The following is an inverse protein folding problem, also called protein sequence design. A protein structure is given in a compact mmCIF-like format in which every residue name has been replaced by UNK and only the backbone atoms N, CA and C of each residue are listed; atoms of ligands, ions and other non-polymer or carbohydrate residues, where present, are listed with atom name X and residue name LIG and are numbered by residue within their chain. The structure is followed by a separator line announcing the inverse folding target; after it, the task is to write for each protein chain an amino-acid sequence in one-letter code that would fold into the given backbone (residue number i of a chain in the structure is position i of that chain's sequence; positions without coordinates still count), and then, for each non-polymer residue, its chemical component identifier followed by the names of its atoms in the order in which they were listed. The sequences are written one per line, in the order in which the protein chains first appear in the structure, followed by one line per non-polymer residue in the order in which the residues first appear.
data_IF_922848395067
#
_entry.id   IF_922848395067
#
_cell.length_a   1.000
_cell.length_b   1.000
_cell.length_c   1.000
_cell.angle_alpha   90.00
_cell.angle_beta   90.00
_cell.angle_gamma   90.00
#
_symmetry.space_group_name_H-M   'P 1'
#
loop_
_entity.id
_entity.type
_entity.pdbx_description
1 polymer ?
#
# COMPACT_ATOMS: atom_id res chain seq x y z
N UNK A 1 -27.67 -3.30 8.10
CA UNK A 1 -27.02 -1.74 8.51
C UNK A 1 -27.25 -0.67 7.24
N UNK A 2 -27.52 0.27 7.36
CA UNK A 2 -27.41 1.46 6.65
C UNK A 2 -26.31 1.78 6.57
N UNK A 3 -25.25 2.27 6.09
CA UNK A 3 -23.76 2.89 5.93
C UNK A 3 -24.36 4.23 6.67
N UNK A 4 -23.21 4.65 7.48
CA UNK A 4 -23.64 6.19 7.76
C UNK A 4 -22.80 7.18 6.89
N UNK A 5 -23.57 8.24 6.03
CA UNK A 5 -22.79 9.16 5.10
C UNK A 5 -22.04 10.35 6.29
N UNK A 6 -20.28 10.42 5.72
CA UNK A 6 -19.82 11.24 6.10
C UNK A 6 -19.78 12.81 5.31
N UNK A 7 -20.09 13.79 6.00
CA UNK A 7 -20.22 14.91 5.12
C UNK A 7 -18.60 15.51 5.14
N UNK A 8 -17.99 15.60 3.80
CA UNK A 8 -16.51 15.98 3.31
C UNK A 8 -16.47 16.96 2.52
N UNK A 9 -15.70 18.03 2.78
CA UNK A 9 -15.34 18.97 1.91
C UNK A 9 -14.95 18.88 0.48
N UNK A 10 -14.97 19.89 -0.36
CA UNK A 10 -15.08 19.38 -2.11
C UNK A 10 -13.26 19.74 -1.54
N UNK A 11 -12.92 20.75 -0.60
CA UNK A 11 -10.72 20.47 -0.65
C UNK A 11 -10.57 19.17 -0.44
N UNK A 12 -10.81 18.32 0.19
CA UNK A 12 -10.22 17.52 0.98
C UNK A 12 -10.30 16.09 -0.19
N UNK A 13 -11.24 16.48 -1.05
CA UNK A 13 -11.64 15.45 -2.39
C UNK A 13 -10.14 15.59 -2.93
N UNK A 14 -10.01 17.33 -3.55
CA UNK A 14 -9.40 17.25 -4.56
C UNK A 14 -7.82 17.35 -4.00
N UNK A 15 -7.61 17.62 -2.37
CA UNK A 15 -6.11 17.49 -1.56
C UNK A 15 -5.75 15.71 -2.00
N UNK A 16 -6.81 14.95 -1.90
CA UNK A 16 -6.55 13.60 -1.94
C UNK A 16 -6.64 13.27 -3.95
N UNK A 17 -6.94 13.71 -4.36
CA UNK A 17 -7.51 13.37 -6.03
C UNK A 17 -6.67 14.23 -7.18
N UNK A 18 -6.44 15.09 -7.04
CA UNK A 18 -6.01 16.06 -8.20
C UNK A 18 -4.43 15.93 -8.34
N UNK A 19 -3.62 15.23 -7.50
CA UNK A 19 -2.23 14.86 -7.80
C UNK A 19 -2.30 13.61 -8.84
N UNK A 20 -2.93 12.46 -8.73
CA UNK A 20 -2.89 11.73 -8.98
C UNK A 20 -3.85 11.24 -10.47
N UNK A 21 -5.06 12.06 -10.33
CA UNK A 21 -6.28 11.81 -11.17
C UNK A 21 -6.65 13.55 -12.37
N UNK A 22 -5.73 14.56 -12.06
CA UNK A 22 -6.13 15.30 -13.15
C UNK A 22 -5.33 16.24 -14.33
N UNK A 23 -4.90 14.38 -14.77
CA UNK A 23 -4.19 14.23 -15.37
C UNK A 23 -4.85 14.97 -17.21
N UNK A 24 -4.46 15.66 -18.11
CA UNK A 24 -5.50 16.08 -19.18
C UNK A 24 -4.43 15.19 -20.11
N UNK A 25 -3.43 14.89 -19.58
CA UNK A 25 -2.13 13.81 -20.40
C UNK A 25 -2.86 11.97 -20.96
N UNK A 26 -2.98 11.82 -22.29
CA UNK A 26 -3.60 10.84 -22.32
C UNK A 26 -2.49 9.23 -22.53
N UNK A 27 -1.20 10.00 -22.30
CA UNK A 27 -0.14 9.31 -22.51
C UNK A 27 -0.17 8.05 -21.11
N UNK A 28 0.03 6.86 -22.17
CA UNK A 28 0.23 5.44 -21.15
C UNK A 28 1.05 5.53 -20.35
N UNK A 29 1.80 6.30 -19.26
CA UNK A 29 3.16 6.49 -18.89
C UNK A 29 3.33 5.10 -17.66
N UNK A 30 1.99 4.85 -17.04
CA UNK A 30 2.09 4.48 -15.92
C UNK A 30 1.72 2.82 -15.56
N UNK A 31 1.87 2.22 -17.32
CA UNK A 31 1.43 1.17 -17.45
C UNK A 31 2.73 0.07 -17.39
N UNK A 32 3.66 -0.53 -16.17
CA UNK A 32 4.39 -1.40 -16.03
C UNK A 32 4.60 -2.86 -16.43
N UNK A 33 5.13 -3.28 -17.36
CA UNK A 33 4.96 -4.99 -17.88
C UNK A 33 3.77 -5.24 -18.70
N UNK A 34 3.24 -4.24 -18.86
CA UNK A 34 1.72 -4.58 -19.88
C UNK A 34 0.68 -4.70 -18.70
N UNK A 35 0.44 -4.61 -17.43
CA UNK A 35 -0.60 -4.77 -16.73
C UNK A 35 -1.42 -4.49 -17.01
N UNK A 36 -2.01 -3.50 -17.62
CA UNK A 36 -3.21 -2.87 -18.15
C UNK A 36 -3.04 -2.89 -19.67
N UNK A 37 -4.08 -3.04 -19.80
CA UNK A 37 -4.29 -3.42 -22.00
C UNK A 37 -4.80 -1.72 -22.63
N UNK A 38 -4.20 -1.64 -23.43
CA UNK A 38 -4.11 -0.45 -24.41
C UNK A 38 -5.67 0.30 -24.11
N UNK A 39 -5.24 1.34 -24.01
CA UNK A 39 -6.45 1.94 -23.95
C UNK A 39 -7.30 2.05 -22.16
N UNK A 40 -6.62 1.11 -21.48
CA UNK A 40 -7.07 1.09 -20.06
C UNK A 40 -6.87 2.47 -19.54
N UNK A 41 -7.90 3.33 -18.58
CA UNK A 41 -7.59 4.50 -18.32
C UNK A 41 -6.41 4.45 -16.54
N UNK A 42 -6.17 3.20 -16.59
CA UNK A 42 -5.74 2.98 -15.11
C UNK A 42 -3.84 3.42 -15.67
N UNK A 43 -3.55 3.15 -16.85
CA UNK A 43 -2.43 3.50 -17.21
C UNK A 43 -2.15 5.00 -17.60
N UNK A 44 -2.55 6.27 -17.97
CA UNK A 44 -2.34 7.23 -17.61
C UNK A 44 -2.48 7.78 -16.21
N UNK A 45 -2.95 7.25 -15.01
CA UNK A 45 -2.88 7.75 -13.92
C UNK A 45 -1.64 6.87 -12.63
N UNK A 46 -1.17 8.01 -12.17
CA UNK A 46 -0.24 7.63 -11.30
C UNK A 46 -1.18 7.26 -9.96
N UNK A 47 -0.39 5.99 -9.37
CA UNK A 47 -0.52 5.14 -8.32
C UNK A 47 -2.29 5.62 -8.05
N UNK A 48 -3.11 4.46 -8.77
CA UNK A 48 -3.76 4.13 -8.72
C UNK A 48 -4.66 3.21 -8.10
N UNK A 49 -4.03 2.67 -7.23
CA UNK A 49 -4.45 1.80 -5.86
C UNK A 49 -4.29 2.69 -5.03
N UNK A 50 -4.48 4.34 -4.97
CA UNK A 50 -4.48 4.86 -3.99
C UNK A 50 -6.41 5.06 -3.79
N UNK A 51 -7.36 4.56 -4.54
CA UNK A 51 -8.99 4.61 -4.77
C UNK A 51 -9.32 3.60 -4.49
N UNK A 52 -10.79 3.62 -3.74
CA UNK A 52 -11.26 4.51 -3.10
C UNK A 52 -10.32 4.72 -1.86
N UNK A 53 -10.29 6.49 -1.37
CA UNK A 53 -9.51 6.79 -0.48
C UNK A 53 -10.32 5.79 1.18
N UNK A 54 -9.05 5.72 1.90
CA UNK A 54 -9.29 4.85 3.09
C UNK A 54 -7.99 6.05 3.89
N UNK A 55 -9.26 6.18 5.09
CA UNK A 55 -8.76 6.99 6.20
C UNK A 55 -9.33 7.14 7.27
N UNK A 56 -8.89 7.46 8.42
CA UNK A 56 -9.01 7.29 10.02
C UNK A 56 -10.04 8.15 10.34
N UNK A 57 -11.30 7.95 10.74
CA UNK A 57 -12.60 8.34 11.18
C UNK A 57 -12.58 9.16 12.48
N UNK A 58 -12.59 9.77 13.03
CA UNK A 58 -12.77 10.16 14.22
C UNK A 58 -13.83 11.40 14.42
N UNK A 59 -15.18 11.24 15.42
CA UNK A 59 -16.08 12.22 14.92
C UNK A 59 -15.64 12.78 16.27
N UNK A 60 -15.40 14.02 16.66
CA UNK A 60 -15.09 15.01 17.65
C UNK A 60 -16.19 14.69 18.87
N UNK A 61 -17.48 14.36 18.77
CA UNK A 61 -18.61 14.44 19.64
C UNK A 61 -18.86 12.62 20.07
N UNK A 62 -18.29 11.97 19.47
CA UNK A 62 -18.30 10.42 19.80
C UNK A 62 -16.97 9.77 19.46
N UNK A 63 -15.96 9.74 20.64
CA UNK A 63 -14.81 9.18 19.91
C UNK A 63 -14.63 8.00 19.97
N UNK A 64 -15.09 6.98 21.19
CA UNK A 64 -14.79 5.58 21.44
C UNK A 64 -16.11 4.97 20.16
N UNK A 65 -17.16 5.33 19.91
CA UNK A 65 -17.91 4.71 18.78
C UNK A 65 -17.41 4.52 17.60
N UNK A 66 -16.57 5.78 16.91
CA UNK A 66 -15.92 6.05 15.92
C UNK A 66 -14.70 5.32 15.49
N UNK A 67 -14.35 4.71 16.62
CA UNK A 67 -12.22 4.52 16.44
C UNK A 67 -12.54 3.36 15.35
N UNK A 68 -13.40 2.25 15.33
CA UNK A 68 -13.50 1.20 14.66
C UNK A 68 -14.24 1.42 13.24
N UNK A 69 -14.02 2.68 12.40
CA UNK A 69 -14.66 3.16 11.54
C UNK A 69 -13.48 3.97 10.45
N UNK A 70 -13.42 3.24 9.63
CA UNK A 70 -12.70 4.20 8.42
C UNK A 70 -13.61 5.05 7.60
N UNK A 71 -12.81 6.07 7.21
CA UNK A 71 -13.63 7.03 6.39
C UNK A 71 -13.34 6.48 4.82
N UNK A 72 -14.27 6.05 4.50
CA UNK A 72 -13.76 5.80 2.70
C UNK A 72 -14.32 6.91 1.60
N UNK A 73 -14.05 7.45 1.07
CA UNK A 73 -14.00 8.22 0.20
C UNK A 73 -14.13 7.38 -1.07
N UNK A 74 -15.48 6.99 -1.66
CA UNK A 74 -15.52 6.92 -3.28
C UNK A 74 -15.76 7.77 -4.00
N UNK A 75 -14.84 7.73 -5.14
CA UNK A 75 -14.16 8.89 -6.05
C UNK A 75 -14.60 8.32 -7.36
N UNK A 76 -15.66 9.03 -8.31
CA UNK A 76 -15.81 8.86 -9.89
C UNK A 76 -14.88 10.20 -10.19
N UNK A 77 -14.16 9.77 -11.34
CA UNK A 77 -13.63 10.74 -12.16
C UNK A 77 -14.03 10.94 -13.89
N UNK A 78 -14.22 11.74 -14.62
CA UNK A 78 -14.92 11.66 -15.63
C UNK A 78 -13.99 13.40 -16.74
N UNK A 79 -13.27 12.97 -17.66
CA UNK A 79 -12.37 13.54 -18.11
C UNK A 79 -13.24 14.35 -19.50
N UNK A 80 -14.53 14.02 -19.61
CA UNK A 80 -15.41 13.84 -20.67
C UNK A 80 -16.13 15.31 -20.72
N UNK A 81 -16.23 15.96 -21.93
CA UNK A 81 -16.95 16.88 -21.83
C UNK A 81 -18.36 17.28 -22.15
N UNK A 82 -18.77 15.60 -21.72
CA UNK A 82 -20.50 15.64 -21.50
C UNK A 82 -20.15 14.83 -19.74
N UNK A 83 -20.52 15.58 -19.17
CA UNK A 83 -20.28 15.09 -17.23
C UNK A 83 -21.59 14.19 -17.16
N UNK A 84 -21.34 13.31 -16.58
CA UNK A 84 -22.54 12.22 -16.48
C UNK A 84 -23.79 13.28 -15.49
N UNK A 85 -24.80 12.83 -15.27
CA UNK A 85 -26.51 13.59 -14.69
C UNK A 85 -26.08 12.51 -13.55
N UNK A 86 -25.59 11.58 -13.24
CA UNK A 86 -26.32 10.52 -11.92
C UNK A 86 -24.78 10.14 -12.35
N UNK A 87 -23.89 9.53 -10.85
CA UNK A 87 -23.27 8.60 -10.44
C UNK A 87 -23.62 8.40 -9.12
N UNK A 88 -23.53 6.60 -9.20
CA UNK A 88 -23.83 6.33 -7.56
C UNK A 88 -23.01 5.20 -7.70
N UNK A 89 -22.45 4.48 -6.23
CA UNK A 89 -21.98 3.05 -5.73
C UNK A 89 -22.62 2.24 -5.35
N UNK A 90 -22.26 1.13 -5.20
CA UNK A 90 -23.10 0.17 -4.64
C UNK A 90 -22.33 -0.86 -4.18
N UNK A 91 -22.05 -1.26 -3.18
CA UNK A 91 -21.06 -2.65 -2.42
C UNK A 91 -21.69 -3.20 -1.47
N UNK A 92 -20.89 -4.25 -1.00
CA UNK A 92 -20.90 -5.31 0.43
C UNK A 92 -21.01 -4.20 1.42
N UNK A 93 -20.68 -2.88 1.19
CA UNK A 93 -20.55 -2.07 2.77
C UNK A 93 -21.81 -1.50 3.34
N UNK A 94 -22.82 -1.92 2.01
CA UNK A 94 -24.28 -1.35 2.17
C UNK A 94 -25.32 -2.56 1.49
N UNK A 95 -26.23 -2.34 1.75
CA UNK A 95 -27.30 -3.10 0.87
C UNK A 95 -27.39 -3.22 -0.91
N UNK A 96 -26.75 -4.36 -1.69
CA UNK A 96 -26.43 -4.07 -2.71
C UNK A 96 -27.46 -3.87 -4.00
N UNK A 97 -28.54 -3.54 -3.74
CA UNK A 97 -30.00 -3.10 -4.06
C UNK A 97 -29.69 -1.69 -4.17
N UNK A 98 -29.05 -0.90 -2.93
CA UNK A 98 -29.29 0.17 -2.76
C UNK A 98 -27.92 1.48 -3.27
N UNK A 99 -28.64 1.89 -4.35
CA UNK A 99 -27.32 2.72 -4.70
C UNK A 99 -27.31 4.20 -3.76
N UNK A 100 -25.89 4.42 -3.51
CA UNK A 100 -25.67 5.65 -3.13
C UNK A 100 -25.34 7.01 -3.86
N UNK A 101 -25.81 8.18 -3.81
CA UNK A 101 -25.44 8.91 -4.51
C UNK A 101 -24.13 9.60 -4.17
N UNK A 102 -23.67 9.62 -5.75
CA UNK A 102 -22.09 10.65 -4.84
C UNK A 102 -22.55 12.29 -5.19
N UNK A 103 -21.73 12.90 -4.77
CA UNK A 103 -22.25 14.51 -4.77
C UNK A 103 -20.89 14.69 -6.37
N UNK A 104 -21.39 16.22 -6.44
CA UNK A 104 -20.23 16.67 -7.33
C UNK A 104 -19.30 16.73 -6.34
N UNK A 105 -18.10 17.71 -7.48
CA UNK A 105 -17.15 18.62 -6.64
C UNK A 105 -16.55 19.50 -7.55
N UNK A 106 -16.97 20.63 -6.81
CA UNK A 106 -16.83 22.16 -7.28
C UNK A 106 -15.31 22.63 -6.64
N UNK A 107 -14.50 23.34 -7.43
CA UNK A 107 -13.44 23.86 -7.30
C UNK A 107 -13.72 25.73 -7.38
N UNK A 108 -14.11 26.47 -6.63
CA UNK A 108 -14.35 28.02 -6.75
C UNK A 108 -15.53 28.27 -7.51
N UNK A 109 -16.52 27.35 -7.04
CA UNK A 109 -18.07 27.03 -7.89
C UNK A 109 -18.01 26.29 -9.25
N UNK A 110 -17.62 26.27 -9.87
CA UNK A 110 -17.18 25.46 -11.15
C UNK A 110 -16.58 23.42 -11.03
N UNK A 111 -17.78 23.09 -11.73
CA UNK A 111 -17.97 21.35 -11.89
C UNK A 111 -16.38 20.65 -12.39
N UNK A 112 -15.68 20.22 -11.65
CA UNK A 112 -14.35 19.62 -11.58
C UNK A 112 -14.29 18.40 -12.39
N UNK A 113 -15.53 17.45 -12.79
CA UNK A 113 -15.26 15.90 -13.33
C UNK A 113 -15.05 14.98 -12.37
N UNK A 114 -14.96 15.25 -10.86
CA UNK A 114 -14.88 14.67 -9.88
C UNK A 114 -16.35 14.63 -9.30
N UNK A 115 -16.87 13.08 -9.09
CA UNK A 115 -17.79 13.04 -7.96
C UNK A 115 -17.46 12.01 -6.87
N UNK A 116 -18.00 12.20 -5.42
CA UNK A 116 -17.70 11.68 -4.67
C UNK A 116 -18.16 11.83 -3.13
N UNK A 117 -18.16 11.02 -2.54
CA UNK A 117 -19.24 10.20 -1.23
C UNK A 117 -18.20 9.62 -0.54
N UNK A 118 -18.21 10.56 0.88
CA UNK A 118 -17.65 9.82 2.40
C UNK A 118 -18.81 8.62 2.70
N UNK A 119 -17.95 7.42 3.24
CA UNK A 119 -18.88 6.40 3.89
C UNK A 119 -17.94 6.37 5.34
N UNK A 120 -18.62 5.66 6.63
CA UNK A 120 -18.15 5.25 7.71
C UNK A 120 -18.37 3.93 7.36
N UNK A 121 -17.28 3.07 7.64
CA UNK A 121 -16.87 1.65 6.72
C UNK A 121 -16.10 0.93 7.86
N UNK A 122 -17.00 -0.21 9.11
CA UNK A 122 -15.82 -0.75 9.78
C UNK A 122 -14.74 -1.21 9.11
N UNK A 123 -13.69 -0.86 10.64
CA UNK A 123 -12.12 -1.35 10.52
C UNK A 123 -12.53 -3.03 10.32
N UNK A 124 -11.41 -3.67 9.22
CA UNK A 124 -10.69 -5.22 9.20
C UNK A 124 -11.64 -5.80 8.08
N UNK A 125 -12.16 -5.12 7.84
CA UNK A 125 -13.16 -5.58 6.27
C UNK A 125 -12.55 -5.42 4.34
N UNK A 126 -13.00 -6.34 3.86
CA UNK A 126 -13.09 -6.23 2.48
C UNK A 126 -14.25 -6.44 1.57
N UNK A 127 -14.27 -5.48 0.78
CA UNK A 127 -15.61 -4.96 0.09
C UNK A 127 -15.15 -4.64 -1.26
N UNK A 128 -16.61 -5.17 -2.14
CA UNK A 128 -16.73 -4.97 -3.64
C UNK A 128 -17.87 -4.14 -3.29
N UNK A 129 -17.28 -3.37 -4.78
CA UNK A 129 -18.25 -2.51 -4.94
C UNK A 129 -18.51 -2.33 -7.17
N UNK A 130 -19.02 -1.67 -7.26
CA UNK A 130 -19.40 -0.87 -8.58
C UNK A 130 -19.88 0.65 -8.80
N UNK A 131 -19.71 1.01 -9.67
CA UNK A 131 -20.56 2.47 -10.19
C UNK A 131 -21.65 2.08 -10.88
N UNK A 132 -22.63 3.01 -10.95
CA UNK A 132 -23.75 3.51 -11.56
C UNK A 132 -23.62 4.42 -12.00
N UNK A 133 -22.96 5.12 -13.57
CA UNK A 133 -23.22 6.41 -13.94
C UNK A 133 -24.01 6.19 -15.42
N UNK A 134 -25.25 7.10 -15.31
CA UNK A 134 -26.27 7.15 -15.84
C UNK A 134 -27.29 5.75 -16.31
N UNK A 135 -27.55 4.86 -15.28
CA UNK A 135 -28.04 3.87 -15.19
C UNK A 135 -27.05 2.69 -15.52
N UNK A 136 -25.81 2.68 -16.03
CA UNK A 136 -25.07 1.97 -16.29
C UNK A 136 -24.24 1.54 -15.35
N UNK A 137 -23.86 0.17 -15.08
CA UNK A 137 -23.04 -0.88 -13.79
C UNK A 137 -22.02 -0.69 -14.35
N UNK A 138 -20.95 -0.01 -13.92
CA UNK A 138 -19.58 -0.06 -14.72
C UNK A 138 -18.57 -0.59 -13.34
N UNK A 139 -17.74 -1.16 -13.55
CA UNK A 139 -16.21 -0.99 -12.54
C UNK A 139 -15.81 0.04 -12.31
N UNK A 140 -15.07 0.59 -11.18
CA UNK A 140 -14.27 1.78 -11.12
C UNK A 140 -13.24 1.84 -12.06
N UNK A 141 -13.14 2.54 -13.16
CA UNK A 141 -12.40 2.62 -13.96
C UNK A 141 -10.93 3.29 -13.63
N UNK A 142 -10.85 3.70 -12.19
CA UNK A 142 -9.64 4.16 -12.13
C UNK A 142 -9.05 2.97 -10.62
N UNK A 143 -9.64 2.22 -9.97
CA UNK A 143 -9.39 1.16 -9.07
C UNK A 143 -8.95 0.01 -9.84
N UNK A 144 -7.06 -0.75 -9.95
CA UNK A 144 -6.70 -1.53 -10.30
C UNK A 144 -7.44 -2.77 -9.16
N UNK A 145 -7.76 -3.01 -8.38
CA UNK A 145 -8.48 -3.92 -7.48
C UNK A 145 -9.46 -4.51 -7.76
N UNK A 146 -9.60 -5.79 -8.40
CA UNK A 146 -10.62 -6.50 -8.62
C UNK A 146 -11.19 -7.97 -8.43
N UNK A 147 -12.09 -8.50 -8.36
CA UNK A 147 -12.35 -9.90 -7.69
C UNK A 147 -13.32 -10.16 -8.39
N UNK A 148 -13.20 -11.42 -9.03
CA UNK A 148 -14.16 -12.64 -9.57
C UNK A 148 -14.65 -13.11 -8.78
N UNK A 149 -16.33 -13.38 -8.41
CA UNK A 149 -16.82 -13.66 -7.92
C UNK A 149 -17.57 -15.10 -7.92
N UNK A 150 -18.12 -15.78 -7.59
CA UNK A 150 -18.58 -16.95 -7.47
C UNK A 150 -19.43 -17.21 -8.94
N UNK A 151 -20.58 -15.63 -8.52
CA UNK A 151 -21.16 -16.03 -9.96
C UNK A 151 -20.35 -16.25 -11.14
N UNK A 152 -19.48 -15.59 -11.36
CA UNK A 152 -18.43 -15.13 -12.54
C UNK A 152 -18.20 -13.64 -13.06
N UNK A 153 -19.14 -12.72 -12.05
CA UNK A 153 -18.96 -11.51 -12.24
C UNK A 153 -17.89 -10.95 -11.59
N UNK A 154 -17.16 -9.87 -12.11
CA UNK A 154 -16.48 -9.03 -11.77
C UNK A 154 -16.75 -7.69 -11.00
N UNK A 155 -16.15 -7.52 -9.87
CA UNK A 155 -16.30 -6.48 -9.09
C UNK A 155 -15.35 -5.42 -8.85
N UNK A 156 -15.06 -4.37 -8.48
CA UNK A 156 -13.85 -3.61 -7.99
C UNK A 156 -13.94 -3.76 -6.29
N UNK A 157 -13.10 -4.00 -5.55
CA UNK A 157 -12.93 -3.99 -4.76
C UNK A 157 -11.49 -3.04 -3.32
N UNK A 158 -12.14 -3.05 -2.46
CA UNK A 158 -11.12 -2.62 -1.49
C UNK A 158 -11.16 -3.24 0.03
N UNK A 159 -9.81 -2.48 0.67
CA UNK A 159 -9.73 -3.02 1.84
C UNK A 159 -9.82 -1.82 3.32
N UNK A 160 -10.23 -2.03 3.95
CA UNK A 160 -10.35 -1.11 4.95
C UNK A 160 -8.99 -1.18 5.93
N UNK A 161 -8.83 -0.47 7.35
CA UNK A 161 -7.35 -0.67 7.62
C UNK A 161 -7.55 -1.63 8.51
N UNK A 162 -6.50 -2.27 8.72
CA UNK A 162 -6.49 -3.43 9.69
C UNK A 162 -7.29 -4.85 9.55
N UNK A 163 -7.41 -4.63 7.94
CA UNK A 163 -8.02 -6.11 7.33
C UNK A 163 -6.80 -6.91 7.26
N UNK A 164 -7.24 -8.16 7.83
CA UNK A 164 -6.06 -8.66 8.00
C UNK A 164 -6.47 -9.87 7.20
N UNK A 165 -6.06 -10.00 5.28
CA UNK A 165 -5.73 -11.43 4.74
C UNK A 165 -4.51 -12.03 5.38
N UNK A 166 -5.11 -13.25 4.75
CA UNK A 166 -3.52 -14.61 4.37
C UNK A 166 -2.27 -13.95 4.09
N UNK A 167 -1.12 -14.23 4.58
CA UNK A 167 0.18 -14.30 4.23
C UNK A 167 0.28 -14.55 2.64
N UNK A 168 0.24 -13.50 2.08
CA UNK A 168 0.09 -14.03 0.38
C UNK A 168 1.18 -14.77 -0.14
N UNK A 169 2.51 -14.41 0.69
CA UNK A 169 4.23 -15.04 0.58
C UNK A 169 4.28 -16.46 1.14
N UNK A 170 4.75 -17.34 0.41
CA UNK A 170 5.10 -18.39 0.98
C UNK A 170 6.69 -18.42 1.90
N UNK A 171 6.75 -19.20 2.94
CA UNK A 171 7.69 -19.12 3.73
C UNK A 171 9.36 -18.88 3.19
N UNK A 172 9.38 -19.90 1.84
CA UNK A 172 10.73 -19.32 0.97
C UNK A 172 10.46 -18.32 -0.18
N UNK A 173 9.43 -17.97 -0.14
CA UNK A 173 9.72 -16.30 -1.03
C UNK A 173 9.87 -15.36 0.67
N UNK A 174 9.05 -15.38 1.24
CA UNK A 174 9.36 -14.38 2.51
C UNK A 174 10.96 -14.31 3.05
N UNK A 175 11.84 -15.46 2.96
CA UNK A 175 12.99 -15.78 3.31
C UNK A 175 13.81 -15.15 2.07
N UNK A 176 13.77 -15.22 0.56
CA UNK A 176 14.14 -14.98 -0.53
C UNK A 176 14.33 -13.43 -0.46
N UNK A 177 13.35 -12.81 -0.13
CA UNK A 177 12.73 -11.35 -0.16
C UNK A 177 13.62 -10.92 1.12
N UNK A 178 13.47 -11.36 2.31
CA UNK A 178 14.47 -11.05 3.26
C UNK A 178 16.08 -10.67 2.81
N UNK A 179 16.44 -11.80 2.46
CA UNK A 179 17.77 -11.36 2.03
C UNK A 179 18.44 -10.19 0.73
N UNK A 180 17.11 -10.48 -0.16
CA UNK A 180 17.63 -9.14 -0.85
C UNK A 180 17.04 -8.10 -0.35
N UNK A 181 16.19 -7.33 0.06
CA UNK A 181 15.88 -6.39 1.36
C UNK A 181 17.00 -6.27 2.72
N UNK A 182 17.84 -6.97 2.78
CA UNK A 182 18.71 -7.15 3.99
C UNK A 182 20.34 -5.96 3.48
N UNK A 183 20.19 -6.48 1.79
CA UNK A 183 21.08 -5.44 0.86
C UNK A 183 20.40 -4.11 0.65
N UNK A 184 19.35 -3.71 0.75
CA UNK A 184 18.96 -2.32 0.42
C UNK A 184 18.65 -2.13 1.55
N UNK A 185 18.76 -1.82 2.86
CA UNK A 185 18.19 -1.47 3.72
C UNK A 185 19.57 -0.79 4.53
N UNK A 186 19.43 0.00 5.43
CA UNK A 186 21.51 0.42 6.30
C UNK A 186 21.45 -0.25 7.18
N UNK A 187 20.59 -1.08 7.87
CA UNK A 187 20.13 -1.75 9.22
C UNK A 187 21.30 -2.84 9.63
N UNK A 188 21.74 -3.44 8.17
CA UNK A 188 22.30 -4.52 8.50
C UNK A 188 23.71 -4.58 8.40
N UNK A 189 24.14 -3.14 8.67
CA UNK A 189 25.99 -2.45 8.73
C UNK A 189 26.12 -2.70 10.24
N UNK A 190 27.50 -3.08 10.77
CA UNK A 190 27.74 -3.58 12.37
C UNK A 190 27.12 -2.18 13.31
N UNK A 191 27.45 -1.59 12.89
CA UNK A 191 26.54 0.49 12.85
C UNK A 191 25.66 0.12 13.24
N UNK A 192 24.56 -0.12 12.11
CA UNK A 192 23.45 -0.48 12.16
C UNK A 192 22.83 -1.65 13.36
N UNK A 193 23.18 -2.32 13.04
CA UNK A 193 22.57 -3.82 14.49
C UNK A 193 23.20 -2.90 15.32
N UNK A 194 24.21 -2.48 16.16
CA UNK A 194 24.22 -2.07 17.28
C UNK A 194 23.63 -0.91 17.65
N UNK A 195 23.01 0.01 16.86
CA UNK A 195 22.09 0.64 17.04
C UNK A 195 20.97 0.15 17.23
N UNK A 196 19.88 -0.25 16.81
CA UNK A 196 18.85 -0.83 16.84
C UNK A 196 19.33 -2.00 17.55
N UNK A 197 20.08 -2.52 18.26
CA UNK A 197 19.85 -3.71 19.32
C UNK A 197 19.96 -2.67 20.82
N UNK A 198 20.57 -1.20 20.95
CA UNK A 198 20.59 -0.66 22.15
C UNK A 198 18.72 -0.08 21.79
N UNK A 199 18.51 0.53 21.08
CA UNK A 199 17.17 0.96 20.41
C UNK A 199 16.20 0.24 21.55
N UNK A 200 16.11 -1.16 20.97
CA UNK A 200 15.18 -2.08 21.05
C UNK A 200 15.24 -2.44 22.73
N UNK A 201 16.26 -2.69 23.24
CA UNK A 201 16.96 -2.92 25.00
C UNK A 201 15.87 -1.50 25.35
N UNK A 202 16.33 0.11 25.14
CA UNK A 202 16.24 0.83 25.71
C UNK A 202 14.13 1.25 25.94
N UNK A 203 14.06 0.96 24.70
CA UNK A 203 11.78 0.88 24.75
C UNK A 203 11.74 -0.04 25.76
N UNK A 204 12.55 -1.41 25.77
CA UNK A 204 11.68 -2.53 27.00
C UNK A 204 12.01 -1.91 28.54
N UNK A 205 13.18 -1.03 28.52
CA UNK A 205 13.25 -0.89 29.93
C UNK A 205 12.32 0.31 30.30
N UNK A 206 12.09 1.18 29.12
CA UNK A 206 11.10 1.97 29.15
C UNK A 206 9.56 1.63 29.43
N UNK A 207 9.07 0.44 28.75
CA UNK A 207 7.64 0.00 28.70
C UNK A 207 7.92 -0.74 30.36
N UNK A 208 8.33 -1.03 31.24
CA UNK A 208 8.47 -1.88 32.12
C UNK A 208 7.17 -1.28 32.96
N UNK A 209 7.16 -0.05 32.63
CA UNK A 209 5.65 0.79 34.06
C UNK A 209 4.65 1.28 33.02
N UNK A 210 4.64 0.53 31.79
CA UNK A 210 3.18 0.90 30.67
C UNK A 210 3.47 -0.41 30.31
N UNK A 211 1.77 -1.53 30.38
CA UNK A 211 1.37 -2.39 29.49
C UNK A 211 1.36 -2.53 28.19
N UNK A 212 2.50 -1.80 27.75
CA UNK A 212 1.98 -1.61 26.00
C UNK A 212 2.33 -3.18 24.93
N UNK A 213 2.00 -3.82 25.59
CA UNK A 213 2.11 -5.39 24.67
C UNK A 213 3.27 -5.52 23.62
N UNK A 214 3.52 -6.41 23.16
CA UNK A 214 4.43 -7.21 22.44
C UNK A 214 4.46 -6.53 20.90
N UNK A 215 5.02 -5.69 20.43
CA UNK A 215 5.78 -5.01 19.68
C UNK A 215 6.98 -6.09 19.30
N UNK A 216 6.21 -7.37 18.76
CA UNK A 216 7.89 -8.06 18.13
C UNK A 216 8.80 -7.62 17.89
N UNK A 217 10.12 -8.31 18.84
CA UNK A 217 11.22 -7.45 18.28
C UNK A 217 11.23 -8.25 16.67
N UNK A 218 11.78 -7.16 15.94
CA UNK A 218 11.74 -7.23 14.49
C UNK A 218 13.55 -8.00 14.61
N UNK A 219 13.29 -9.45 13.92
CA UNK A 219 14.41 -9.78 13.22
C UNK A 219 13.99 -9.25 11.96
N UNK A 220 15.22 -8.04 11.56
CA UNK A 220 15.01 -6.58 11.12
C UNK A 220 14.69 -6.97 9.55
N UNK A 221 14.63 -8.24 9.30
CA UNK A 221 13.72 -8.48 7.55
C UNK A 221 12.67 -8.76 7.38
N UNK A 222 12.17 -9.50 8.57
CA UNK A 222 10.61 -9.74 8.83
C UNK A 222 9.37 -8.73 8.58
N UNK A 223 9.75 -7.91 9.77
CA UNK A 223 8.82 -6.28 9.45
C UNK A 223 8.97 -6.02 8.31
N UNK A 224 10.23 -5.68 7.78
CA UNK A 224 9.59 -4.65 6.10
C UNK A 224 9.07 -5.93 4.83
N UNK A 225 9.59 -7.36 5.53
CA UNK A 225 8.83 -8.30 4.83
C UNK A 225 7.77 -8.41 4.99
N UNK A 226 6.89 -8.84 6.21
CA UNK A 226 5.59 -8.31 6.30
C UNK A 226 4.91 -7.22 5.75
N UNK A 227 5.48 -6.07 6.07
CA UNK A 227 5.31 -5.01 5.52
C UNK A 227 4.78 -5.19 4.09
N UNK A 228 5.83 -5.72 3.14
CA UNK A 228 5.59 -5.87 1.90
C UNK A 228 4.28 -7.00 1.55
N UNK A 229 4.69 -8.11 2.59
CA UNK A 229 3.43 -9.08 2.80
C UNK A 229 2.07 -8.12 2.31
N UNK A 230 1.64 -7.80 3.82
CA UNK A 230 0.80 -7.10 3.98
C UNK A 230 0.52 -6.06 3.15
N UNK A 231 1.52 -5.52 2.51
CA UNK A 231 1.05 -4.48 1.21
C UNK A 231 0.15 -5.40 -0.03
N UNK A 232 1.19 -6.19 -0.52
CA UNK A 232 0.76 -7.13 -1.58
C UNK A 232 -0.61 -7.74 -1.00
N UNK A 233 -0.69 -8.05 0.17
CA UNK A 233 -2.37 -8.52 0.17
C UNK A 233 -3.20 -7.50 -0.13
N UNK A 234 -3.41 -6.59 -0.12
CA UNK A 234 -4.14 -5.73 -0.14
C UNK A 234 -4.17 -4.31 -0.82
N UNK A 235 -3.27 -3.25 -0.86
CA UNK A 235 -3.29 -2.00 -1.67
C UNK A 235 -2.56 -1.86 -3.21
N UNK A 236 -1.36 -3.06 -2.87
CA UNK A 236 -0.60 -2.99 -3.88
C UNK A 236 -0.62 -4.24 -4.50
N UNK A 237 -2.23 -5.58 -4.15
CA UNK A 237 -2.35 -6.52 -4.38
C UNK A 237 -1.89 -6.71 -6.43
N UNK A 238 -2.43 -5.70 -6.67
CA UNK A 238 -1.66 -6.05 -8.69
C UNK A 238 -0.34 -6.64 -8.60
N UNK A 239 0.24 -6.17 -7.78
CA UNK A 239 2.17 -6.55 -8.01
C UNK A 239 2.58 -7.49 -7.12
N UNK A 240 1.02 -8.19 -6.99
CA UNK A 240 1.55 -9.95 -6.03
C UNK A 240 2.42 -10.47 -7.36
N UNK A 241 1.48 -10.56 -8.12
CA UNK A 241 1.94 -11.69 -9.38
C UNK A 241 3.70 -11.40 -9.70
N UNK A 242 3.81 -10.16 -9.75
CA UNK A 242 5.35 -9.52 -10.40
C UNK A 242 6.31 -10.37 -8.79
N UNK A 243 6.16 -10.14 -7.60
CA UNK A 243 6.73 -10.94 -6.96
C UNK A 243 6.99 -12.07 -7.04
N UNK A 244 5.80 -13.17 -7.59
CA UNK A 244 5.38 -14.68 -7.26
C UNK A 244 6.66 -14.42 -8.54
N UNK A 245 6.59 -14.46 -9.52
CA UNK A 245 7.25 -14.65 -11.18
C UNK A 245 8.87 -14.18 -10.32
N UNK A 246 8.84 -13.07 -9.91
CA UNK A 246 10.40 -12.65 -10.00
C UNK A 246 11.27 -13.16 -8.84
N UNK A 247 10.62 -13.88 -7.93
CA UNK A 247 10.97 -14.72 -6.58
C UNK A 247 11.10 -16.12 -7.13
N UNK A 248 10.42 -16.81 -7.72
CA UNK A 248 10.89 -18.14 -8.20
C UNK A 248 11.82 -17.84 -9.42
N UNK A 249 12.01 -16.92 -10.48
CA UNK A 249 12.87 -16.43 -11.47
C UNK A 249 14.50 -16.65 -10.59
N UNK A 250 14.43 -15.62 -9.75
CA UNK A 250 15.85 -15.38 -8.63
C UNK A 250 16.45 -16.57 -7.82
N UNK A 251 15.11 -17.38 -7.03
CA UNK A 251 15.20 -18.67 -6.71
C UNK A 251 15.96 -19.70 -7.69
N UNK A 252 15.35 -19.72 -8.69
CA UNK A 252 16.00 -20.72 -9.76
C UNK A 252 17.33 -20.33 -10.25
N UNK A 253 17.48 -18.69 -10.54
CA UNK A 253 18.87 -18.19 -10.96
C UNK A 253 19.74 -18.65 -9.61
N UNK A 254 19.71 -18.22 -8.69
CA UNK A 254 20.39 -18.96 -7.16
C UNK A 254 21.05 -20.24 -7.21
N UNK A 255 19.76 -21.13 -7.70
CA UNK A 255 20.29 -22.52 -7.34
C UNK A 255 21.08 -23.16 -8.13
N UNK A 256 20.89 -22.38 -9.38
CA UNK A 256 22.34 -22.79 -10.54
C UNK A 256 23.47 -21.85 -10.44
N UNK A 257 22.88 -20.94 -9.78
CA UNK A 257 24.74 -20.36 -9.35
C UNK A 257 25.73 -21.40 -8.50
N UNK A 258 24.57 -21.61 -7.18
CA UNK A 258 25.16 -22.90 -6.05
C UNK A 258 24.59 -23.99 -5.53
N UNK A 259 24.44 -24.99 -6.38
CA UNK A 259 23.18 -25.88 -6.14
C UNK A 259 23.28 -26.69 -4.82
N UNK A 260 24.63 -26.53 -4.55
CA UNK A 260 24.71 -26.94 -3.11
C UNK A 260 23.84 -26.47 -1.79
N UNK A 261 23.73 -25.10 -1.86
CA UNK A 261 22.92 -24.58 -0.84
C UNK A 261 21.68 -23.65 -0.90
N UNK A 262 21.07 -23.72 0.27
CA UNK A 262 19.90 -23.40 -0.37
C UNK A 262 20.06 -21.72 -0.07
N UNK A 263 19.05 -20.74 -1.10
CA UNK A 263 18.71 -19.31 -1.45
C UNK A 263 19.34 -18.56 -0.46
N UNK A 264 18.35 -18.86 1.00
CA UNK A 264 18.35 -18.47 2.11
C UNK A 264 19.39 -18.54 2.68
N UNK A 265 20.33 -19.18 2.37
CA UNK A 265 22.10 -19.21 3.31
C UNK A 265 23.08 -18.87 2.42
N UNK A 266 22.47 -18.28 1.13
CA UNK A 266 23.77 -18.24 0.53
C UNK A 266 24.49 -16.65 0.87
N UNK A 267 25.74 -16.68 0.68
CA UNK A 267 26.44 -15.68 1.04
C UNK A 267 25.88 -14.10 0.70
N UNK A 268 26.44 -12.66 1.51
CA UNK A 268 26.07 -11.47 1.20
C UNK A 268 26.44 -11.20 -0.44
N UNK A 269 27.63 -11.49 -0.60
CA UNK A 269 28.17 -11.35 -1.89
C UNK A 269 27.87 -11.45 -3.09
N UNK A 270 27.12 -12.88 -3.13
CA UNK A 270 26.06 -13.55 -4.13
C UNK A 270 24.71 -12.58 -4.25
N UNK A 271 24.12 -12.27 -3.17
CA UNK A 271 23.01 -10.93 -3.26
C UNK A 271 23.51 -9.87 -3.96
N UNK A 272 24.26 -9.46 -3.16
CA UNK A 272 25.34 -8.05 -3.61
C UNK A 272 25.24 -8.00 -5.16
N UNK A 273 26.21 -9.17 -6.01
CA UNK A 273 26.14 -9.32 -7.29
C UNK A 273 25.21 -9.56 -8.14
N UNK A 274 23.80 -9.95 -7.81
CA UNK A 274 22.50 -10.23 -7.90
C UNK A 274 22.01 -8.74 -8.22
N UNK A 275 22.11 -8.02 -6.99
CA UNK A 275 21.61 -6.92 -6.93
C UNK A 275 21.93 -5.68 -8.00
N UNK A 276 23.28 -5.45 -8.23
CA UNK A 276 23.73 -5.02 -9.12
C UNK A 276 23.76 -5.75 -11.09
N UNK A 277 23.33 -6.48 -10.86
CA UNK A 277 22.78 -7.12 -12.11
C UNK A 277 21.41 -6.72 -12.31
N UNK A 278 20.65 -7.07 -11.19
CA UNK A 278 19.11 -6.51 -11.15
C UNK A 278 18.94 -4.89 -11.69
N UNK A 279 20.01 -4.01 -10.88
CA UNK A 279 20.09 -2.67 -10.80
C UNK A 279 20.25 -2.07 -12.34
N UNK A 280 21.19 -3.28 -13.31
CA UNK A 280 21.55 -3.04 -14.60
C UNK A 280 20.81 -3.29 -15.71
N UNK A 281 19.80 -4.31 -14.93
CA UNK A 281 18.83 -4.63 -16.58
C UNK A 281 19.36 -6.01 -16.45
N UNK A 282 20.80 -6.57 -16.53
CA UNK A 282 21.26 -7.47 -17.37
C UNK A 282 21.79 -8.94 -16.46
N UNK A 283 20.48 -9.82 -16.38
CA UNK A 283 20.69 -10.62 -15.17
C UNK A 283 21.35 -11.67 -15.73
N UNK A 284 22.45 -12.41 -15.94
CA UNK A 284 22.78 -13.75 -16.20
C UNK A 284 21.97 -14.72 -16.00
N UNK A 285 21.43 -15.74 -17.06
CA UNK A 285 20.20 -16.87 -16.62
C UNK A 285 18.64 -16.53 -16.24
N UNK A 286 18.46 -15.04 -16.47
CA UNK A 286 17.24 -14.60 -15.86
C UNK A 286 16.60 -15.07 -17.41
N UNK A 287 14.62 -15.55 -16.96
CA UNK A 287 13.85 -15.36 -17.79
C UNK A 287 13.37 -14.62 -18.47
N UNK A 288 13.54 -13.42 -18.96
CA UNK A 288 12.77 -12.70 -19.98
C UNK A 288 11.87 -12.74 -20.73
N UNK A 289 11.72 -13.94 -20.95
CA UNK A 289 10.27 -14.49 -21.27
C UNK A 289 9.13 -14.06 -20.59
N UNK A 290 9.17 -14.66 -19.09
CA UNK A 290 8.61 -14.60 -17.73
C UNK A 290 8.18 -13.20 -17.55
N UNK A 291 9.37 -12.45 -17.46
CA UNK A 291 9.34 -11.03 -16.90
C UNK A 291 10.69 -10.35 -17.34
N UNK A 292 10.28 -9.28 -18.35
CA UNK A 292 10.59 -8.55 -19.51
C UNK A 292 12.18 -7.04 -18.95
N UNK A 293 11.88 -6.78 -17.09
CA UNK A 293 12.42 -6.20 -16.95
C UNK A 293 12.81 -6.13 -15.31
N UNK A 294 13.92 -6.61 -15.40
CA UNK A 294 14.36 -6.89 -13.79
C UNK A 294 14.73 -5.56 -13.43
N UNK A 295 14.79 -5.06 -13.72
CA UNK A 295 15.42 -3.10 -13.05
C UNK A 295 14.17 -2.93 -12.40
N UNK A 296 12.89 -2.91 -13.03
CA UNK A 296 11.98 -2.50 -13.25
C UNK A 296 11.42 -3.07 -11.41
N UNK A 297 11.62 -4.33 -11.47
CA UNK A 297 11.13 -5.45 -10.33
C UNK A 297 12.32 -5.07 -9.42
N UNK A 298 13.23 -4.77 -9.36
CA UNK A 298 13.92 -4.02 -8.10
C UNK A 298 13.70 -2.71 -7.88
N UNK A 299 13.37 -1.56 -8.58
CA UNK A 299 12.52 -0.19 -8.07
C UNK A 299 11.60 -0.74 -7.50
N UNK A 300 10.80 -1.63 -8.03
CA UNK A 300 9.51 -1.42 -7.21
C UNK A 300 9.36 -2.27 -5.79
N UNK A 301 10.48 -3.22 -6.07
CA UNK A 301 11.24 -3.91 -3.89
C UNK A 301 11.86 -2.90 -3.43
N UNK A 302 12.74 -2.29 -4.19
CA UNK A 302 13.57 -0.59 -3.33
C UNK A 302 12.00 0.13 -2.42
N UNK A 303 11.54 0.35 -3.40
CA UNK A 303 10.37 1.52 -2.97
C UNK A 303 9.57 0.90 -2.14
N UNK A 304 8.99 -0.37 -1.97
CA UNK A 304 8.46 -1.20 -1.35
C UNK A 304 9.18 -1.20 0.15
N UNK A 305 10.54 -1.90 0.26
CA UNK A 305 11.50 -1.60 1.61
C UNK A 305 11.65 -0.58 1.68
N UNK A 306 11.74 0.48 1.19
CA UNK A 306 12.09 2.02 1.75
C UNK A 306 10.74 2.52 2.57
N UNK A 307 9.44 2.40 1.73
CA UNK A 307 8.59 2.01 2.74
C UNK A 307 7.91 1.45 4.04
N UNK A 308 8.71 0.18 3.84
CA UNK A 308 8.40 -0.11 5.15
C UNK A 308 9.04 -0.55 6.05
N UNK A 309 10.59 0.64 5.85
CA UNK A 309 11.50 1.03 6.45
C UNK A 309 10.86 2.57 6.92
N UNK A 310 10.39 3.32 6.32
CA UNK A 310 10.64 5.03 6.96
C UNK A 310 9.33 5.00 7.00
N UNK A 311 8.01 4.74 6.61
CA UNK A 311 6.72 5.26 6.48
C UNK A 311 6.42 5.23 8.20
N UNK A 312 4.75 5.89 8.43
CA UNK A 312 4.44 6.34 9.59
C UNK A 312 3.98 5.17 9.85
N UNK A 313 4.35 4.70 11.56
CA UNK A 313 4.06 3.62 11.83
C UNK A 313 2.68 3.25 11.99
N UNK A 314 1.29 3.88 12.08
CA UNK A 314 0.01 3.53 11.55
C UNK A 314 -0.08 3.07 10.63
N UNK A 315 0.43 3.06 9.23
CA UNK A 315 0.34 2.00 8.24
C UNK A 315 1.29 0.88 7.99
N UNK A 316 1.54 0.68 9.17
CA UNK A 316 2.04 -1.13 9.48
C UNK A 316 3.89 -1.08 9.06
N UNK A 317 4.23 0.27 8.59
CA UNK A 317 5.76 0.15 8.43
C UNK A 317 6.56 1.00 9.45
N UNK A 318 7.76 0.90 9.47
CA UNK A 318 8.51 1.84 10.55
C UNK A 318 8.07 1.51 12.11
N UNK A 319 7.80 -0.24 12.35
CA UNK A 319 7.23 -0.21 13.28
C UNK A 319 8.31 -0.02 14.54
N UNK A 320 7.87 0.26 15.66
CA UNK A 320 8.11 0.83 17.37
C UNK A 320 9.23 2.18 16.15
N UNK A 321 9.15 2.60 15.45
CA UNK A 321 9.70 4.00 15.23
C UNK A 321 11.58 3.73 14.82
N UNK A 322 11.93 3.02 14.72
CA UNK A 322 13.18 1.97 14.50
C UNK A 322 14.11 3.08 13.58
N UNK A 323 13.29 3.05 12.03
CA UNK A 323 13.50 3.39 11.42
C UNK A 323 14.23 5.05 11.34
N UNK A 324 13.25 6.22 11.46
CA UNK A 324 13.37 7.57 12.17
C UNK A 324 13.99 7.93 13.19
N UNK A 325 14.25 6.76 14.61
CA UNK A 325 15.22 6.94 15.04
C UNK A 325 16.41 6.55 14.35
N UNK A 326 16.94 5.80 13.67
CA UNK A 326 18.33 5.59 13.15
C UNK A 326 18.49 6.82 12.08
N UNK A 327 17.04 7.53 11.68
CA UNK A 327 17.84 8.67 11.11
C UNK A 327 17.65 9.63 11.57
N UNK A 328 17.32 10.07 12.79
CA UNK A 328 17.78 10.99 13.59
C UNK A 328 18.85 11.12 14.48
N UNK A 329 19.28 10.00 14.53
CA UNK A 329 20.86 10.26 14.87
C UNK A 329 22.01 11.02 14.00
N UNK A 330 21.52 10.57 12.67
CA UNK A 330 22.38 11.06 11.68
C UNK A 330 22.08 12.84 11.17
N UNK A 331 20.83 12.60 11.37
CA UNK A 331 20.33 14.26 10.50
C UNK A 331 19.12 14.83 11.57
N UNK A 332 19.25 16.39 11.47
CA UNK A 332 18.56 17.21 12.77
C UNK A 332 17.31 16.62 12.44
N UNK A 333 16.27 15.82 12.37
CA UNK A 333 15.27 16.27 13.06
C UNK A 333 14.65 14.98 14.04
N UNK A 334 13.81 15.94 14.78
CA UNK A 334 12.79 15.57 15.57
C UNK A 334 11.36 14.82 15.33
N UNK A 335 11.93 13.33 15.26
CA UNK A 335 10.92 12.37 14.82
C UNK A 335 9.26 12.37 15.50
N UNK A 336 10.00 12.49 16.94
CA UNK A 336 8.62 11.89 17.86
C UNK A 336 7.29 13.00 18.18
N UNK A 337 7.87 14.40 17.65
CA UNK A 337 6.76 15.71 17.34
C UNK A 337 6.27 15.01 16.08
N UNK A 338 6.21 14.14 15.36
CA UNK A 338 5.03 13.27 13.93
C UNK A 338 4.75 12.49 14.36
N UNK A 339 4.52 11.56 15.47
CA UNK A 339 3.93 10.10 16.17
C UNK A 339 3.21 10.58 17.32
N UNK A 340 2.04 10.45 17.52
CA UNK A 340 1.14 9.61 18.24
C UNK A 340 1.93 9.28 20.08
N UNK A 341 1.28 9.59 21.13
CA UNK A 341 1.68 8.52 21.70
C UNK A 341 1.05 7.01 21.39
N UNK A 342 2.02 6.06 22.23
CA UNK A 342 2.92 6.07 23.11
C UNK A 342 4.47 6.40 22.47
N UNK A 343 4.52 6.40 21.34
CA UNK A 343 6.34 6.26 20.48
C UNK A 343 6.63 8.29 20.49
N UNK A 344 5.53 9.09 19.94
CA UNK A 344 5.83 10.17 20.18
C UNK A 344 5.01 11.25 20.98
N UNK A 345 5.58 12.20 20.89
CA UNK A 345 4.72 13.57 21.61
C UNK A 345 3.21 13.90 21.14
N UNK A 346 3.25 14.14 19.77
CA UNK A 346 2.02 14.85 18.85
C UNK A 346 1.03 14.82 19.41
N UNK A 347 0.24 15.42 19.77
CA UNK A 347 -1.16 15.61 20.29
C UNK A 347 -2.33 15.56 19.24
N UNK A 348 -1.96 16.13 17.99
CA UNK A 348 -2.60 16.37 16.88
C UNK A 348 -3.13 14.53 15.92
N UNK A 349 -1.96 14.10 15.84
CA UNK A 349 -2.42 12.81 15.63
C UNK A 349 -2.84 11.96 16.66
N UNK A 350 -4.30 10.97 16.28
CA UNK A 350 -4.66 10.38 17.43
C UNK A 350 -5.27 9.08 16.68
N UNK A 351 -4.43 8.27 16.59
CA UNK A 351 -4.86 6.71 16.18
C UNK A 351 -5.49 7.07 14.34
#
# INVERSE_FOLDING_TARGET
MQTRIINTDHQYVLNHCTKYLARSNPDFRHNYNSQFSVGDARGQICEVWRFPIIDSYVDRDDQESTANFNRVTFVYFSLNSDLPKFVGVVGTFDKLYRSIPLNEITFLGEPTGYYAISLAIPKGEVHTYKFIVDGQVILDPINPQQKILDNGQTWSQFFTHFSTEILSLQTWEAKLLERITDHILPFRTEEGQRFLDFYYNSLDRQSKDNQLLYAYRFDQSIGVVNFIDKLLSKEERHHLVDYKICLDIVDKLLRQRNPFLEPGLMSKEMYSELYDQLWSGNVPGWDYGRYNNPQYFLQLLRRHAFTGAFSHPKYGGNAGGAGWAYLAERYPFNWRQAIEVPLGTNPDYRG
#
